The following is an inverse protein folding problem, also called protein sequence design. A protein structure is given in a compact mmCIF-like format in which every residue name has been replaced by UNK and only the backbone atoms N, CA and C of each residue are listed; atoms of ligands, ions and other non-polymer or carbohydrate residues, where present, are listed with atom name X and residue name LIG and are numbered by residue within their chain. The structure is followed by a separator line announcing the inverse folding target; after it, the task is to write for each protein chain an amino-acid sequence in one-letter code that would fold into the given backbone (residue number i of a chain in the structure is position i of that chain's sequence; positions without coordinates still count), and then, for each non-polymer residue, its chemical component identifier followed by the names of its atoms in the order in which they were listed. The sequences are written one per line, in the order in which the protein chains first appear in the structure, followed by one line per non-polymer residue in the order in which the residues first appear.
data_IF_650071148915
#
_entry.id   IF_650071148915
#
_cell.length_a   1.000
_cell.length_b   1.000
_cell.length_c   1.000
_cell.angle_alpha   90.00
_cell.angle_beta   90.00
_cell.angle_gamma   90.00
#
_symmetry.space_group_name_H-M   'P 1'
#
loop_
_entity.id
_entity.type
_entity.pdbx_description
1 polymer ?
#
# COMPACT_ATOMS: atom_id res chain seq x y z
N UNK A 1 -2.96 18.83 -42.41
CA UNK A 1 -3.23 19.14 -41.73
C UNK A 1 -4.66 18.41 -40.81
N UNK A 2 -4.22 18.70 -39.28
CA UNK A 2 -4.88 18.20 -38.52
C UNK A 2 -4.38 17.82 -37.02
N UNK A 3 -5.06 19.13 -36.66
CA UNK A 3 -4.67 19.70 -35.20
C UNK A 3 -5.18 18.17 -33.95
N UNK A 4 -4.76 18.04 -33.28
CA UNK A 4 -4.69 17.49 -31.93
C UNK A 4 -4.51 17.44 -31.12
N UNK A 5 -4.52 18.78 -30.64
CA UNK A 5 -4.70 19.70 -29.80
C UNK A 5 -6.29 18.67 -28.75
N UNK A 6 -6.00 17.91 -27.87
CA UNK A 6 -6.67 17.55 -27.12
C UNK A 6 -6.24 18.42 -26.04
N UNK A 7 -7.58 19.21 -25.30
CA UNK A 7 -7.34 20.10 -24.27
C UNK A 7 -7.31 19.15 -22.92
N UNK A 8 -6.29 18.84 -22.48
CA UNK A 8 -6.09 18.01 -21.06
C UNK A 8 -6.68 19.18 -20.05
N UNK A 9 -8.66 18.63 -19.95
CA UNK A 9 -9.44 19.41 -19.00
C UNK A 9 -8.57 19.41 -17.82
N UNK A 10 -8.31 20.25 -17.09
CA UNK A 10 -7.82 20.43 -15.20
C UNK A 10 -8.68 20.18 -14.80
N UNK A 11 -8.51 18.39 -14.97
CA UNK A 11 -9.12 17.30 -13.69
C UNK A 11 -8.33 17.32 -12.67
N UNK A 12 -8.54 18.81 -11.27
CA UNK A 12 -8.05 18.66 -10.11
C UNK A 12 -7.67 17.11 -9.44
N UNK A 13 -6.40 17.17 -8.58
CA UNK A 13 -6.05 16.03 -7.85
C UNK A 13 -7.04 14.93 -7.01
N UNK A 14 -8.02 15.15 -6.75
CA UNK A 14 -9.06 14.76 -6.30
C UNK A 14 -10.49 14.04 -7.36
N UNK A 15 -10.43 14.49 -8.38
CA UNK A 15 -11.66 14.06 -9.34
C UNK A 15 -11.17 12.90 -10.11
N UNK A 16 -11.29 11.21 -8.73
CA UNK A 16 -11.59 9.95 -9.53
C UNK A 16 -12.63 10.24 -10.73
N UNK A 17 -12.66 9.70 -11.90
CA UNK A 17 -13.76 9.49 -13.02
C UNK A 17 -13.58 7.59 -12.74
N UNK A 18 -15.15 7.41 -12.44
CA UNK A 18 -15.46 5.64 -12.39
C UNK A 18 -16.67 5.32 -13.67
N UNK A 19 -15.99 4.09 -14.35
CA UNK A 19 -17.30 3.65 -15.01
C UNK A 19 -18.21 3.19 -14.79
N UNK A 20 -19.57 3.60 -14.91
CA UNK A 20 -20.94 3.39 -13.92
C UNK A 20 -21.35 2.16 -14.78
N UNK A 21 -21.31 1.21 -14.85
CA UNK A 21 -22.03 -0.08 -15.71
C UNK A 21 -23.54 -0.25 -16.00
N UNK A 22 -24.06 0.81 -14.74
CA UNK A 22 -25.74 0.88 -14.87
C UNK A 22 -26.30 1.89 -16.32
N UNK A 23 -25.31 2.93 -15.88
CA UNK A 23 -25.74 4.59 -16.93
C UNK A 23 -24.72 3.70 -18.36
N UNK A 24 -23.63 2.98 -18.53
CA UNK A 24 -23.10 2.81 -19.13
C UNK A 24 -21.92 4.05 -19.48
N UNK A 25 -22.02 5.07 -18.37
CA UNK A 25 -21.11 6.23 -18.99
C UNK A 25 -19.84 6.29 -17.81
N UNK A 26 -18.64 6.96 -18.17
CA UNK A 26 -18.40 7.67 -17.38
C UNK A 26 -18.22 8.61 -16.26
N UNK A 27 -18.23 8.23 -15.27
CA UNK A 27 -19.34 9.56 -13.91
C UNK A 27 -17.85 9.97 -13.30
N UNK A 28 -18.35 11.41 -12.79
CA UNK A 28 -17.46 11.96 -11.49
C UNK A 28 -18.24 11.63 -9.67
N UNK A 29 -17.04 10.38 -9.88
CA UNK A 29 -17.57 9.63 -8.10
C UNK A 29 -17.44 10.80 -7.09
N UNK A 30 -17.04 12.09 -6.78
CA UNK A 30 -17.48 12.92 -5.89
C UNK A 30 -18.96 13.49 -6.07
N UNK A 31 -19.59 13.74 -7.16
CA UNK A 31 -20.87 13.95 -6.67
C UNK A 31 -21.96 13.29 -6.17
N UNK A 32 -21.55 12.05 -5.38
CA UNK A 32 -22.84 11.80 -4.84
C UNK A 32 -23.25 11.77 -3.42
N UNK A 33 -21.82 12.48 -2.79
CA UNK A 33 -22.02 12.91 -1.75
C UNK A 33 -22.06 14.35 -1.34
N UNK A 34 -22.76 15.02 -2.31
CA UNK A 34 -23.17 16.64 -2.39
C UNK A 34 -25.25 17.06 -2.48
N UNK A 35 -25.69 15.62 -2.84
CA UNK A 35 -27.00 16.26 -3.00
C UNK A 35 -27.92 16.19 -2.05
N UNK A 36 -27.52 16.44 -0.93
CA UNK A 36 -29.16 15.78 0.36
C UNK A 36 -28.36 17.02 1.39
N UNK A 37 -28.29 18.35 0.74
CA UNK A 37 -29.04 19.54 1.23
C UNK A 37 -30.56 19.51 1.61
N UNK A 38 -30.87 19.05 3.01
CA UNK A 38 -32.27 18.79 3.22
C UNK A 38 -33.13 20.25 4.07
N UNK A 39 -34.02 20.74 3.55
CA UNK A 39 -34.11 22.00 4.05
C UNK A 39 -34.82 21.58 6.25
N UNK A 40 -34.20 22.79 6.27
CA UNK A 40 -34.61 22.71 8.01
C UNK A 40 -36.31 23.18 8.02
N UNK A 41 -37.17 21.70 8.43
CA UNK A 41 -38.54 21.69 8.58
C UNK A 41 -38.53 21.80 10.27
N UNK A 42 -39.09 22.77 11.04
CA UNK A 42 -39.59 23.13 12.83
C UNK A 42 -40.47 21.41 12.74
N UNK A 43 -40.55 21.66 14.10
CA UNK A 43 -41.09 20.19 14.79
C UNK A 43 -42.54 20.71 14.65
N UNK A 44 -43.63 19.96 14.87
CA UNK A 44 -44.66 19.83 15.38
C UNK A 44 -45.06 19.15 16.05
N UNK A 45 -45.21 18.57 17.17
CA UNK A 45 -45.77 17.26 17.90
C UNK A 45 -47.63 17.16 17.31
N UNK A 46 -47.18 15.67 16.95
CA UNK A 46 -48.80 15.00 17.27
C UNK A 46 -48.37 13.43 17.09
N UNK A 47 -48.59 13.08 18.44
CA UNK A 47 -48.94 11.69 18.64
C UNK A 47 -49.93 10.88 17.31
N UNK A 48 -49.59 9.74 16.72
CA UNK A 48 -50.02 8.72 16.23
C UNK A 48 -49.37 7.49 16.01
N UNK A 49 -49.37 6.75 16.81
CA UNK A 49 -48.42 5.02 16.94
C UNK A 49 -48.55 4.77 15.50
N UNK A 50 -48.22 4.85 14.30
CA UNK A 50 -47.80 4.08 13.56
C UNK A 50 -46.40 4.23 12.70
N UNK A 51 -45.55 3.76 12.83
CA UNK A 51 -43.90 3.84 12.38
C UNK A 51 -44.40 3.63 10.96
N UNK A 52 -44.10 4.26 10.07
CA UNK A 52 -44.00 3.92 8.60
C UNK A 52 -42.86 3.06 8.52
N UNK A 53 -42.94 2.16 7.38
CA UNK A 53 -42.20 1.25 7.13
C UNK A 53 -40.70 1.80 7.13
N UNK A 54 -40.91 2.54 6.33
CA UNK A 54 -39.42 3.48 6.22
C UNK A 54 -38.47 4.27 7.13
N UNK A 55 -39.53 4.56 8.50
CA UNK A 55 -39.03 5.31 9.45
C UNK A 55 -38.28 3.77 10.68
N UNK A 56 -38.76 2.90 10.74
CA UNK A 56 -38.79 1.81 10.95
C UNK A 56 -37.05 0.87 10.40
N UNK A 57 -37.20 1.17 8.79
CA UNK A 57 -35.79 0.81 8.56
C UNK A 57 -34.73 2.17 8.67
N UNK A 58 -35.21 3.38 8.82
CA UNK A 58 -34.53 4.18 9.53
C UNK A 58 -33.23 3.69 10.81
N UNK A 59 -34.66 3.86 11.93
CA UNK A 59 -34.08 2.62 12.83
C UNK A 59 -33.52 2.06 12.64
N UNK A 60 -33.60 0.77 12.29
CA UNK A 60 -32.88 -0.54 11.87
C UNK A 60 -31.09 -0.11 11.42
N UNK A 61 -31.35 1.10 10.62
CA UNK A 61 -29.75 1.27 10.18
C UNK A 61 -29.05 1.80 10.87
N UNK A 62 -29.72 3.08 11.97
CA UNK A 62 -29.28 3.66 12.97
C UNK A 62 -28.51 2.74 13.94
N UNK A 63 -29.27 1.44 14.00
CA UNK A 63 -28.85 0.52 15.25
C UNK A 63 -27.32 -0.32 14.61
N UNK A 64 -28.10 -0.50 13.61
CA UNK A 64 -26.88 -1.21 12.38
C UNK A 64 -25.54 -0.27 12.17
N UNK A 65 -25.03 0.20 12.94
CA UNK A 65 -23.51 0.96 12.25
C UNK A 65 -22.97 -0.11 11.67
N UNK A 66 -22.43 0.52 10.71
CA UNK A 66 -21.61 0.01 9.19
C UNK A 66 -20.57 -0.31 9.84
N UNK A 67 -20.75 -1.87 10.33
CA UNK A 67 -19.17 -2.38 10.79
C UNK A 67 -18.26 -2.52 10.08
N UNK A 68 -17.59 -1.27 10.64
CA UNK A 68 -16.28 -0.95 9.68
C UNK A 68 -15.80 -1.55 8.57
N UNK A 69 -15.66 -1.28 7.72
CA UNK A 69 -14.34 -1.48 6.38
C UNK A 69 -12.86 -1.84 7.42
N UNK A 70 -12.80 -2.83 8.60
CA UNK A 70 -11.43 -2.99 8.85
C UNK A 70 -11.04 -3.29 7.76
N UNK A 71 -9.92 -3.05 7.21
CA UNK A 71 -8.66 -4.06 5.80
C UNK A 71 -8.21 -5.12 6.60
N UNK A 72 -8.69 -6.21 6.23
CA UNK A 72 -7.79 -7.22 6.82
C UNK A 72 -6.50 -6.91 6.48
N UNK A 73 -5.75 -6.81 7.14
CA UNK A 73 -4.02 -6.47 6.89
C UNK A 73 -3.79 -8.28 7.05
N UNK A 74 -3.67 -8.93 6.18
CA UNK A 74 -3.43 -9.77 5.32
C UNK A 74 -1.67 -9.84 5.49
N UNK A 75 -1.68 -10.93 6.71
CA UNK A 75 -0.45 -11.12 7.17
C UNK A 75 0.52 -11.44 6.11
N UNK A 76 1.83 -10.68 6.26
CA UNK A 76 3.02 -10.48 4.86
C UNK A 76 3.67 -11.70 5.31
N UNK A 77 2.89 -13.40 4.24
CA UNK A 77 3.40 -14.48 4.68
C UNK A 77 4.99 -14.28 3.97
N UNK A 78 6.16 -13.78 4.85
CA UNK A 78 7.97 -14.15 4.87
C UNK A 78 7.48 -16.01 3.97
N UNK A 79 8.01 -16.24 2.97
CA UNK A 79 8.49 -17.12 2.91
C UNK A 79 10.08 -17.06 2.91
N UNK A 80 10.71 -18.24 3.93
CA UNK A 80 11.26 -18.87 4.51
C UNK A 80 12.36 -19.00 3.16
N UNK A 81 13.92 -18.78 3.02
CA UNK A 81 14.19 -19.34 2.19
C UNK A 81 14.71 -21.25 2.50
N UNK A 82 14.69 -21.93 1.63
CA UNK A 82 14.45 -23.21 1.84
C UNK A 82 15.71 -24.45 1.52
N UNK A 83 17.11 -23.55 1.38
CA UNK A 83 18.30 -23.54 1.26
C UNK A 83 19.10 -23.71 1.96
N UNK A 84 19.89 -25.25 2.12
CA UNK A 84 20.79 -25.88 2.77
C UNK A 84 21.95 -26.42 2.03
N UNK A 85 22.90 -26.63 2.95
CA UNK A 85 24.11 -27.01 2.78
C UNK A 85 24.98 -26.51 2.17
N UNK A 86 25.63 -27.20 1.09
CA UNK A 86 26.06 -26.68 -0.12
C UNK A 86 25.68 -25.55 -0.97
N UNK A 87 24.37 -25.73 -1.23
CA UNK A 87 24.17 -24.47 -2.00
C UNK A 87 23.53 -23.45 -1.36
N UNK A 88 23.36 -23.58 -0.21
CA UNK A 88 23.35 -22.53 0.68
C UNK A 88 24.69 -21.20 0.51
N UNK A 89 26.13 -22.17 0.81
CA UNK A 89 27.17 -21.53 0.77
C UNK A 89 27.51 -21.14 -0.66
N UNK A 90 26.75 -21.47 -1.69
CA UNK A 90 26.94 -20.95 -3.08
C UNK A 90 26.00 -20.00 -3.09
N UNK A 91 24.90 -20.43 -2.60
CA UNK A 91 24.34 -18.43 -3.10
C UNK A 91 24.69 -17.81 -2.13
N UNK A 92 25.20 -18.00 -0.45
CA UNK A 92 25.91 -16.58 0.24
C UNK A 92 27.15 -15.92 -0.44
N UNK A 93 28.13 -16.98 -1.24
CA UNK A 93 29.26 -16.11 -2.11
C UNK A 93 28.74 -15.93 -3.03
N UNK A 94 27.76 -15.85 -4.05
CA UNK A 94 26.99 -15.36 -5.05
C UNK A 94 26.67 -14.16 -4.68
N UNK A 95 25.82 -13.99 -3.36
CA UNK A 95 25.39 -12.95 -3.02
C UNK A 95 26.34 -11.54 -2.24
N UNK A 96 27.65 -11.98 -1.89
CA UNK A 96 28.55 -11.43 -1.31
C UNK A 96 29.42 -10.75 -2.51
N UNK A 97 29.56 -11.61 -4.30
CA UNK A 97 30.27 -10.97 -5.24
C UNK A 97 28.91 -9.80 -5.88
N UNK A 98 28.08 -10.00 -5.83
CA UNK A 98 26.65 -9.60 -6.19
C UNK A 98 27.20 -8.04 -5.23
N UNK A 99 27.12 -7.98 -4.06
CA UNK A 99 27.29 -6.93 -2.73
C UNK A 99 28.44 -6.13 -3.11
N UNK A 100 29.46 -7.14 -3.61
CA UNK A 100 30.87 -6.12 -4.18
C UNK A 100 30.47 -5.30 -5.55
N UNK A 101 29.95 -5.61 -5.78
CA UNK A 101 29.20 -4.45 -7.46
C UNK A 101 28.58 -3.56 -6.60
N UNK A 102 27.97 -3.54 -5.89
CA UNK A 102 27.35 -2.35 -5.05
C UNK A 102 28.49 -1.12 -4.32
N UNK A 103 28.08 -0.26 -4.98
CA UNK A 103 28.65 1.24 -4.49
C UNK A 103 28.85 1.39 -2.74
N UNK A 104 30.68 1.70 -2.82
CA UNK A 104 30.50 1.01 -1.06
C UNK A 104 30.61 2.32 -0.12
N UNK A 105 30.42 1.76 0.95
CA UNK A 105 30.09 3.00 2.02
C UNK A 105 31.37 3.81 2.30
N UNK A 106 31.26 5.05 2.54
CA UNK A 106 32.48 5.66 3.22
C UNK A 106 32.62 5.41 4.53
N UNK A 107 34.10 4.85 4.64
CA UNK A 107 35.00 4.96 6.03
C UNK A 107 35.51 5.70 6.77
N UNK A 108 35.18 6.51 7.42
CA UNK A 108 35.74 7.56 8.89
C UNK A 108 36.93 7.22 9.03
N UNK A 109 36.95 5.81 9.25
CA UNK A 109 38.23 5.94 9.84
C UNK A 109 39.75 5.76 8.81
N UNK A 110 39.38 5.11 7.75
CA UNK A 110 40.52 4.66 6.62
C UNK A 110 40.41 6.37 5.34
N UNK A 111 39.05 6.65 5.31
CA UNK A 111 38.86 7.95 4.60
C UNK A 111 38.73 7.50 3.21
N UNK A 112 38.58 6.08 3.00
CA UNK A 112 38.67 5.02 1.38
C UNK A 112 36.69 4.83 1.47
N UNK A 113 36.10 4.55 0.53
CA UNK A 113 35.31 3.87 -0.01
C UNK A 113 35.42 2.11 0.44
N UNK A 114 35.79 1.65 1.52
CA UNK A 114 36.16 0.26 1.86
C UNK A 114 34.89 -0.37 2.63
N UNK A 115 34.05 -0.25 3.09
CA UNK A 115 33.27 -0.56 3.91
C UNK A 115 31.72 -1.25 2.46
N UNK A 116 31.57 -2.60 2.90
CA UNK A 116 30.39 -3.07 1.94
C UNK A 116 28.82 -2.33 2.34
N UNK A 117 27.88 -1.90 1.86
CA UNK A 117 26.62 -1.57 2.52
C UNK A 117 25.66 -2.39 1.93
N UNK A 118 24.99 -2.71 2.54
CA UNK A 118 23.82 -3.57 1.98
C UNK A 118 22.50 -2.43 2.02
N UNK A 119 22.70 -2.09 0.79
CA UNK A 119 21.46 -1.21 0.06
C UNK A 119 20.17 -1.87 0.66
N UNK A 120 18.89 -0.90 0.89
CA UNK A 120 17.80 -1.34 0.85
C UNK A 120 17.02 -1.77 -0.32
N UNK A 121 17.52 -1.92 -1.62
CA UNK A 121 17.11 -2.41 -2.50
C UNK A 121 17.40 -4.00 -2.22
N UNK A 122 19.44 -4.01 -2.23
CA UNK A 122 19.42 -5.60 -2.56
C UNK A 122 18.78 -5.89 -0.97
N UNK A 123 18.60 -5.95 0.33
CA UNK A 123 17.88 -6.40 1.34
C UNK A 123 16.58 -6.92 0.92
N UNK A 124 15.77 -6.18 0.03
CA UNK A 124 14.67 -6.70 -0.83
C UNK A 124 14.36 -7.00 -1.61
N UNK A 125 15.23 -7.15 -2.73
CA UNK A 125 15.25 -8.21 -3.88
C UNK A 125 15.59 -9.97 -3.19
N UNK A 126 16.61 -9.85 -1.87
CA UNK A 126 17.34 -10.71 -1.71
C UNK A 126 17.07 -11.28 -0.20
N UNK A 127 15.62 -10.44 0.33
CA UNK A 127 14.76 -10.59 1.47
C UNK A 127 14.67 -12.25 2.12
N UNK A 128 13.89 -13.31 1.31
CA UNK A 128 14.60 -14.07 1.87
C UNK A 128 15.51 -15.00 2.44
N UNK A 129 17.04 -14.78 1.52
CA UNK A 129 17.69 -15.30 2.24
C UNK A 129 19.34 -14.50 2.81
N UNK A 130 18.34 -13.20 2.97
CA UNK A 130 19.02 -11.94 4.24
C UNK A 130 19.55 -12.64 5.42
N UNK A 131 18.83 -14.06 6.15
CA UNK A 131 19.14 -14.43 7.27
C UNK A 131 20.24 -14.64 7.13
N UNK A 132 20.16 -15.83 6.03
CA UNK A 132 21.81 -16.68 6.58
C UNK A 132 22.86 -16.05 5.73
N UNK A 133 22.40 -15.22 4.91
CA UNK A 133 23.62 -13.94 4.22
C UNK A 133 24.27 -13.35 5.09
N UNK A 134 23.72 -12.41 5.86
CA UNK A 134 24.06 -11.95 7.42
C UNK A 134 25.00 -12.53 8.70
N UNK A 135 24.34 -14.32 8.56
CA UNK A 135 25.24 -15.48 9.39
C UNK A 135 26.75 -15.49 8.91
N UNK A 136 26.47 -15.23 7.51
CA UNK A 136 27.86 -15.67 6.63
C UNK A 136 28.70 -14.39 7.06
N UNK A 137 28.34 -13.37 6.69
CA UNK A 137 29.37 -12.45 6.81
C UNK A 137 29.92 -12.33 8.42
N UNK A 138 28.96 -12.54 9.15
CA UNK A 138 29.60 -12.60 10.66
C UNK A 138 30.34 -14.05 11.09
N UNK A 139 29.99 -14.75 10.41
CA UNK A 139 31.10 -16.06 10.36
C UNK A 139 32.49 -15.63 9.53
N UNK A 140 32.71 -15.11 8.47
CA UNK A 140 33.92 -14.49 7.80
C UNK A 140 34.46 -13.06 8.34
N UNK A 141 34.12 -12.51 9.36
CA UNK A 141 34.14 -11.22 9.31
C UNK A 141 34.47 -10.03 9.19
N UNK A 142 33.68 -9.98 7.59
CA UNK A 142 33.06 -9.04 7.12
C UNK A 142 32.08 -8.12 7.71
N UNK A 143 32.71 -6.99 7.55
CA UNK A 143 32.09 -5.82 8.47
C UNK A 143 31.45 -5.02 7.13
N UNK A 144 30.15 -4.94 7.41
CA UNK A 144 28.97 -4.33 6.67
C UNK A 144 28.20 -3.14 7.16
N UNK A 145 27.47 -2.28 6.50
CA UNK A 145 26.30 -1.19 7.10
C UNK A 145 25.25 -1.25 6.41
#
# INVERSE_FOLDING_TARGET
MGNWNKKKGNIGRNKQRRFNRRTGKVENFNQRNRSQEKPSSKVNEQTNEHLSPEEARQKARKNHAAKGFVPEVKPRTFRHCTCEGTELALKNQRLLDLLRQEPRGYDDATGAHTVLVISPRFRRRHARHMRHFVAFLGERNIRYR
#
